data_IF_616871921403
#
_entry.id   IF_616871921403
#
_cell.length_a   1.000
_cell.length_b   1.000
_cell.length_c   1.000
_cell.angle_alpha   90.00
_cell.angle_beta   90.00
_cell.angle_gamma   90.00
#
_symmetry.space_group_name_H-M   'P 1'
#
loop_
_entity.id
_entity.type
_entity.pdbx_description
1 polymer ?
#
# COMPACT_ATOMS: atom_id res chain seq x y z
N UNK A 1 22.87 9.73 -0.93
CA UNK A 1 22.51 9.96 1.27
C UNK A 1 21.42 10.92 1.36
N UNK A 2 20.07 10.67 2.22
CA UNK A 2 19.36 11.21 2.18
C UNK A 2 19.38 12.92 3.14
N UNK A 3 20.53 13.62 3.18
CA UNK A 3 20.89 14.67 3.86
C UNK A 3 20.19 15.54 3.58
N UNK A 4 19.55 16.03 2.25
CA UNK A 4 18.90 16.98 2.12
C UNK A 4 17.21 17.28 2.76
N UNK A 5 16.36 15.88 3.28
CA UNK A 5 16.07 16.05 3.87
C UNK A 5 15.73 15.72 5.54
N UNK A 6 16.80 15.71 6.06
CA UNK A 6 17.45 15.40 7.24
C UNK A 6 16.51 16.65 8.25
N UNK A 7 15.93 16.95 9.13
CA UNK A 7 15.90 18.36 10.01
C UNK A 7 16.99 18.65 10.56
N UNK A 8 18.04 20.17 10.35
CA UNK A 8 18.95 20.46 10.93
C UNK A 8 19.52 19.54 11.32
N UNK A 9 21.48 20.06 11.21
CA UNK A 9 22.81 19.60 11.71
C UNK A 9 22.93 18.57 12.67
N UNK A 10 22.00 18.09 13.01
CA UNK A 10 21.42 17.34 14.97
C UNK A 10 21.24 16.31 14.46
N UNK A 11 20.85 15.59 13.48
CA UNK A 11 19.99 14.51 13.80
C UNK A 11 20.16 13.29 14.02
N UNK A 12 19.80 12.75 15.17
CA UNK A 12 19.87 11.44 15.64
C UNK A 12 19.33 10.11 14.35
N UNK A 13 20.70 9.74 13.64
CA UNK A 13 20.09 8.76 13.10
C UNK A 13 19.22 7.24 13.39
N UNK A 14 20.44 7.08 14.79
CA UNK A 14 20.03 5.89 15.14
C UNK A 14 19.24 5.75 15.99
N UNK A 15 17.77 6.93 15.83
CA UNK A 15 16.54 7.05 16.23
C UNK A 15 15.76 6.47 15.01
N UNK A 16 14.99 5.43 15.81
CA UNK A 16 14.29 4.90 14.19
C UNK A 16 12.56 5.71 13.91
N UNK A 17 12.42 6.92 14.78
CA UNK A 17 11.18 7.87 14.55
C UNK A 17 11.33 8.50 13.85
N UNK A 18 13.10 9.04 13.94
CA UNK A 18 13.04 10.08 12.88
C UNK A 18 13.94 9.54 11.70
N UNK A 19 14.47 8.29 11.42
CA UNK A 19 14.27 7.63 10.37
C UNK A 19 13.12 7.55 10.14
N UNK A 20 12.10 7.22 10.49
CA UNK A 20 10.84 7.23 9.57
C UNK A 20 9.82 8.88 9.07
N UNK A 21 10.28 9.23 10.07
CA UNK A 21 9.80 10.81 9.51
C UNK A 21 10.45 11.13 8.29
N UNK A 22 11.98 11.12 8.18
CA UNK A 22 12.66 11.38 6.69
C UNK A 22 12.17 10.87 6.06
N UNK A 23 11.88 9.43 6.29
CA UNK A 23 11.27 8.06 4.78
C UNK A 23 9.93 8.97 4.69
N UNK A 24 9.13 9.35 5.70
CA UNK A 24 7.80 10.08 5.18
C UNK A 24 7.56 11.21 4.45
N UNK A 25 8.72 12.17 4.62
CA UNK A 25 8.77 13.04 3.93
C UNK A 25 9.34 12.79 2.39
N UNK A 26 10.42 11.74 2.21
CA UNK A 26 10.85 11.67 1.10
C UNK A 26 9.52 10.59 0.51
N UNK A 27 8.39 10.18 1.04
CA UNK A 27 7.63 9.57 0.49
C UNK A 27 6.51 10.56 -0.38
N UNK A 28 6.42 12.03 0.33
CA UNK A 28 5.74 12.73 -0.59
C UNK A 28 5.99 13.53 -1.54
N UNK A 29 7.04 13.26 -2.05
CA UNK A 29 8.16 14.06 -3.14
C UNK A 29 8.64 13.53 -3.94
N UNK A 30 8.32 13.08 -5.27
CA UNK A 30 8.94 12.09 -6.21
C UNK A 30 10.02 12.45 -6.61
N UNK A 31 10.59 13.63 -6.34
CA UNK A 31 11.88 13.75 -6.62
C UNK A 31 12.98 13.22 -5.62
N UNK A 32 12.62 12.91 -4.39
CA UNK A 32 13.33 12.44 -3.56
C UNK A 32 13.39 10.43 -3.93
N UNK A 33 12.54 10.28 -4.52
CA UNK A 33 12.55 8.70 -4.82
C UNK A 33 14.07 8.52 -4.93
N UNK A 34 15.10 8.91 -5.47
CA UNK A 34 16.23 8.19 -6.21
C UNK A 34 17.18 8.36 -5.42
N UNK A 35 16.91 9.05 -3.60
CA UNK A 35 17.77 9.31 -3.02
C UNK A 35 17.44 8.33 -1.76
N UNK A 36 16.17 7.96 -1.85
CA UNK A 36 15.14 7.40 -1.15
C UNK A 36 15.69 5.53 -1.37
N UNK A 37 16.06 5.12 -2.16
CA UNK A 37 16.21 4.10 -2.99
C UNK A 37 17.66 3.44 -2.08
N UNK A 38 18.75 4.09 -2.28
CA UNK A 38 20.21 3.95 -1.50
C UNK A 38 20.32 4.11 -0.34
N UNK A 39 19.19 4.77 0.48
CA UNK A 39 18.84 4.57 1.75
C UNK A 39 18.65 3.30 2.44
N UNK A 40 16.85 3.01 1.74
CA UNK A 40 16.45 1.54 2.11
C UNK A 40 16.95 0.50 1.52
N UNK A 41 18.10 0.66 0.68
CA UNK A 41 18.88 -0.71 0.77
C UNK A 41 20.28 -0.15 2.00
N UNK A 42 20.59 0.66 2.83
CA UNK A 42 21.04 0.78 3.65
C UNK A 42 20.44 0.72 5.00
N UNK A 43 19.53 0.78 5.22
CA UNK A 43 18.17 0.42 6.53
C UNK A 43 18.52 -0.58 7.16
N UNK A 44 18.73 -0.25 8.55
CA UNK A 44 19.22 -1.64 9.32
C UNK A 44 17.77 -2.37 10.08
N UNK A 45 16.83 -1.46 9.71
CA UNK A 45 15.14 -1.56 10.60
C UNK A 45 14.64 -2.29 9.13
N UNK A 46 14.46 -3.39 8.97
CA UNK A 46 13.84 -4.13 7.98
C UNK A 46 12.55 -3.58 7.83
N UNK A 47 11.88 -3.71 9.23
CA UNK A 47 10.45 -3.14 9.30
C UNK A 47 10.25 -1.47 8.96
N UNK A 48 10.64 -0.72 9.45
CA UNK A 48 10.94 0.55 8.23
C UNK A 48 11.32 0.41 7.12
N UNK A 49 12.28 -0.44 6.28
CA UNK A 49 11.92 -0.40 4.98
C UNK A 49 10.93 -1.28 4.22
N UNK A 50 10.21 -2.21 4.99
CA UNK A 50 9.64 -2.64 4.20
C UNK A 50 8.05 -2.03 4.47
N UNK A 51 8.15 -0.93 5.75
CA UNK A 51 7.21 -0.38 5.67
C UNK A 51 7.03 0.60 4.49
N UNK A 52 7.93 1.40 4.67
CA UNK A 52 8.28 2.53 3.37
C UNK A 52 7.95 2.30 2.14
N UNK A 53 8.14 0.99 1.38
CA UNK A 53 8.59 0.68 -0.16
C UNK A 53 6.71 0.16 0.38
N UNK A 54 6.14 0.13 1.55
CA UNK A 54 4.49 -0.39 1.41
C UNK A 54 3.70 0.45 1.25
N UNK A 55 4.22 1.99 1.62
CA UNK A 55 3.50 3.13 1.51
C UNK A 55 4.04 4.00 0.32
N UNK A 56 4.81 3.04 -0.09
CA UNK A 56 5.37 3.80 -1.62
C UNK A 56 4.45 2.90 -2.92
N UNK A 57 3.94 1.93 -2.82
CA UNK A 57 3.16 1.15 -3.63
C UNK A 57 1.54 2.10 -3.97
N UNK A 58 1.53 2.78 -2.35
CA UNK A 58 0.04 3.52 -3.05
C UNK A 58 -0.05 4.37 -3.74
N UNK A 59 1.21 4.82 -4.17
CA UNK A 59 1.56 6.17 -5.04
C UNK A 59 1.88 5.74 -6.22
N UNK A 60 2.47 4.45 -6.72
CA UNK A 60 4.06 3.97 -7.75
C UNK A 60 2.52 3.36 -8.74
N UNK A 61 2.94 3.50 -10.17
CA UNK A 61 2.07 2.51 -10.95
C UNK A 61 2.75 1.07 -10.61
N UNK A 62 1.46 0.27 -10.82
CA UNK A 62 2.11 -1.47 -10.63
C UNK A 62 3.25 -1.65 -11.50
N UNK A 63 3.78 -0.99 -12.63
CA UNK A 63 4.61 -1.39 -13.39
C UNK A 63 6.33 -0.85 -12.61
N UNK A 64 6.21 -0.17 -11.83
CA UNK A 64 7.28 0.36 -10.79
C UNK A 64 7.65 -0.68 -9.62
N UNK A 65 6.25 -1.74 -9.14
CA UNK A 65 6.83 -1.55 -7.87
C UNK A 65 7.69 -2.74 -7.71
N UNK A 66 7.89 -3.83 -8.68
CA UNK A 66 8.71 -4.71 -8.83
C UNK A 66 10.19 -3.87 -8.48
N UNK A 67 10.94 -3.23 -9.16
CA UNK A 67 11.75 -2.41 -8.65
C UNK A 67 12.06 -2.26 -7.32
N UNK A 68 11.18 -1.86 -6.50
CA UNK A 68 11.12 -1.52 -5.17
C UNK A 68 11.03 -2.55 -4.27
N UNK A 69 10.88 -3.62 -4.75
CA UNK A 69 10.67 -4.83 -3.65
C UNK A 69 12.39 -5.73 -4.07
N UNK A 70 12.84 -5.34 -4.76
CA UNK A 70 14.02 -5.63 -4.91
C UNK A 70 15.71 -5.14 -4.49
N UNK A 71 14.47 -3.24 -3.30
CA UNK A 71 15.79 -3.22 -2.38
C UNK A 71 15.46 -3.18 -0.83
N UNK A 72 14.31 -4.02 -0.92
CA UNK A 72 14.23 -4.74 0.77
C UNK A 72 14.85 -5.75 1.15
N UNK A 73 15.62 -6.14 2.09
CA UNK A 73 15.94 -7.69 2.53
C UNK A 73 15.00 -8.77 2.04
N UNK A 74 15.53 -9.88 2.05
CA UNK A 74 14.81 -10.83 1.50
C UNK A 74 13.68 -11.21 2.17
N UNK A 75 13.28 -10.95 3.47
CA UNK A 75 12.46 -11.28 4.81
C UNK A 75 11.32 -10.59 4.38
N UNK A 76 11.54 -9.48 3.61
CA UNK A 76 9.87 -8.58 3.31
C UNK A 76 9.51 -8.76 2.52
N UNK A 77 10.62 -9.37 1.40
CA UNK A 77 10.21 -9.43 -0.39
C UNK A 77 8.74 -10.70 -0.46
N UNK A 78 8.83 -11.45 0.27
CA UNK A 78 7.27 -12.20 -0.14
C UNK A 78 6.03 -11.75 0.54
N UNK A 79 6.33 -10.42 0.94
CA UNK A 79 5.07 -9.93 2.07
C UNK A 79 4.92 -8.69 0.74
N UNK A 80 5.77 -8.35 0.35
CA UNK A 80 5.37 -6.78 -0.51
C UNK A 80 5.31 -7.32 -2.00
N UNK A 81 5.56 -8.83 -2.44
CA UNK A 81 5.29 -8.84 -3.65
C UNK A 81 3.71 -9.69 -3.17
N UNK A 82 3.50 -10.68 -2.84
CA UNK A 82 1.83 -10.84 -2.69
C UNK A 82 0.92 -9.23 -2.30
N UNK A 83 1.22 -7.97 -1.71
CA UNK A 83 0.89 -6.90 -1.50
C UNK A 83 0.28 -6.22 -3.08
N UNK A 84 1.73 -6.10 -3.59
CA UNK A 84 1.86 -5.36 -4.77
C UNK A 84 0.37 -6.23 -6.04
N UNK A 85 0.92 -7.52 -5.81
CA UNK A 85 -0.57 -8.20 -6.42
C UNK A 85 -1.65 -7.93 -5.75
N UNK A 86 -2.22 -7.85 -5.00
CA UNK A 86 -3.26 -7.88 -4.15
C UNK A 86 -4.21 -6.18 -4.27
N UNK A 87 -2.73 -5.55 -4.67
CA UNK A 87 -3.21 -3.50 -5.35
C UNK A 87 -3.59 -3.68 -6.67
N UNK A 88 -3.31 -4.77 -7.12
CA UNK A 88 -3.17 -4.55 -8.73
C UNK A 88 -4.54 -5.49 -9.13
N UNK A 89 -4.90 -6.28 -7.92
CA UNK A 89 -6.51 -6.94 -8.27
C UNK A 89 -7.20 -5.68 -7.85
N UNK A 90 -7.07 -5.10 -6.72
CA UNK A 90 -7.85 -4.02 -6.19
C UNK A 90 -7.92 -2.90 -7.26
N UNK A 91 -6.75 -2.57 -8.00
CA UNK A 91 -7.02 -1.78 -8.99
C UNK A 91 -8.08 -1.67 -10.08
N UNK A 92 -7.73 -3.59 -10.62
CA UNK A 92 -8.65 -3.43 -12.09
C UNK A 92 -10.26 -3.41 -11.21
N UNK A 93 -10.63 -4.14 -9.80
CA UNK A 93 -11.77 -3.94 -9.65
C UNK A 93 -12.48 -1.99 -9.01
N UNK A 94 -11.68 -1.51 -8.89
CA UNK A 94 -11.92 -0.30 -8.30
C UNK A 94 -12.63 0.86 -9.30
N UNK A 95 -12.63 0.29 -11.02
CA UNK A 95 -12.97 1.33 -11.60
C UNK A 95 -13.94 0.07 -12.68
N UNK A 96 -13.63 -1.07 -13.04
CA UNK A 96 -13.90 -2.16 -13.24
C UNK A 96 -15.00 -2.92 -12.76
N UNK A 97 -15.45 -4.19 -13.74
CA UNK A 97 -16.50 -5.21 -13.24
C UNK A 97 -16.40 -5.30 -12.17
N UNK A 98 -17.56 -6.07 -11.35
CA UNK A 98 -16.86 -6.82 -10.08
C UNK A 98 -16.43 -7.83 -10.44
N UNK A 99 -15.80 -8.49 -8.94
CA UNK A 99 -14.92 -9.82 -8.75
C UNK A 99 -16.05 -11.06 -9.32
N UNK A 100 -15.69 -12.12 -10.37
CA UNK A 100 -16.51 -13.10 -10.73
C UNK A 100 -16.19 -14.26 -9.28
N UNK A 101 -15.47 -14.43 -8.24
CA UNK A 101 -15.01 -15.16 -7.33
C UNK A 101 -14.21 -14.53 -6.19
N UNK A 102 -14.41 -14.27 -4.67
CA UNK A 102 -13.61 -13.46 -4.10
C UNK A 102 -12.75 -14.48 -2.81
N UNK A 103 -13.82 -15.66 -2.75
CA UNK A 103 -13.56 -16.65 -2.23
C UNK A 103 -11.82 -16.81 -1.54
N UNK A 104 -11.07 -17.00 -2.55
CA UNK A 104 -9.39 -17.10 -2.19
C UNK A 104 -8.91 -15.54 -2.24
N UNK A 105 -9.59 -14.79 -1.58
CA UNK A 105 -8.75 -13.64 -1.27
C UNK A 105 -8.70 -13.19 0.27
N UNK A 106 -7.35 -12.26 0.01
CA UNK A 106 -7.05 -12.59 1.54
C UNK A 106 -8.04 -11.00 2.55
N UNK A 107 -7.91 -11.07 3.60
CA UNK A 107 -8.84 -9.67 4.33
C UNK A 107 -8.38 -8.35 4.15
N UNK A 108 -6.81 -8.67 3.86
CA UNK A 108 -6.88 -6.72 3.12
C UNK A 108 -7.54 -6.94 2.27
N UNK A 109 -7.05 -7.68 0.87
CA UNK A 109 -8.17 -7.26 -0.76
C UNK A 109 -9.43 -6.87 -0.60
N UNK A 110 -10.50 -8.19 0.44
CA UNK A 110 -11.79 -7.79 0.59
C UNK A 110 -11.89 -6.30 1.11
N UNK A 111 -10.88 -6.28 2.32
CA UNK A 111 -11.16 -4.80 2.73
C UNK A 111 -11.04 -3.66 1.56
N UNK A 112 -10.03 -3.67 1.05
CA UNK A 112 -9.22 -2.92 0.36
C UNK A 112 -10.42 -2.68 -0.73
N UNK A 113 -10.75 -3.60 -1.61
CA UNK A 113 -12.15 -3.62 -2.60
C UNK A 113 -13.28 -2.77 -1.73
N UNK A 114 -13.68 -3.51 -1.14
CA UNK A 114 -14.65 -3.42 -0.72
C UNK A 114 -14.97 -1.17 0.02
N UNK A 115 -13.25 -0.81 -0.07
CA UNK A 115 -13.59 0.23 0.67
C UNK A 115 -13.52 1.45 -0.73
N UNK A 116 -12.83 1.11 -1.77
CA UNK A 116 -12.36 1.60 -2.52
C UNK A 116 -13.05 1.68 -4.17
N UNK A 117 -13.62 0.39 -4.21
CA UNK A 117 -14.40 0.53 -5.03
C UNK A 117 -15.68 1.77 -5.77
N UNK A 118 -15.64 2.07 -7.30
CA UNK A 118 -16.61 3.41 -7.30
C UNK A 118 -17.95 2.94 -8.70
N UNK A 119 -17.89 1.19 -8.44
CA UNK A 119 -19.25 0.77 -9.38
C UNK A 119 -19.59 -0.17 -7.87
N UNK A 120 -21.36 -0.12 -8.34
CA UNK A 120 -22.41 -0.59 -7.59
C UNK A 120 -22.17 -1.67 -7.08
N UNK A 121 -21.61 -2.55 -8.11
CA UNK A 121 -21.91 -3.99 -8.57
C UNK A 121 -21.03 -4.69 -7.63
N UNK A 122 -19.80 -4.15 -7.82
CA UNK A 122 -18.78 -4.56 -6.67
C UNK A 122 -19.20 -4.42 -5.33
N UNK A 123 -19.48 -3.60 -4.69
CA UNK A 123 -19.77 -3.42 -2.81
C UNK A 123 -21.04 -4.30 -2.81
N UNK A 124 -22.02 -4.77 -3.87
CA UNK A 124 -23.52 -5.35 -3.34
C UNK A 124 -23.19 -6.98 -3.52
N UNK A 125 -21.89 -7.32 -4.37
CA UNK A 125 -21.04 -8.73 -4.41
C UNK A 125 -20.39 -9.38 -3.13
N UNK A 126 -19.84 -7.51 -2.72
CA UNK A 126 -19.01 -8.10 -1.30
C UNK A 126 -19.73 -7.96 -0.28
N UNK A 127 -20.76 -7.51 -0.22
CA UNK A 127 -21.83 -7.28 0.77
C UNK A 127 -22.10 -8.75 1.15
N UNK A 128 -22.54 -9.12 -0.17
CA UNK A 128 -23.31 -10.90 0.25
C UNK A 128 -22.27 -12.23 -0.18
N UNK A 129 -21.61 -11.77 0.07
CA UNK A 129 -20.01 -13.11 -0.25
C UNK A 129 -18.68 -12.82 -0.03
N UNK A 130 -18.31 -11.68 0.72
CA UNK A 130 -17.51 -11.85 1.16
C UNK A 130 -16.94 -12.51 2.72
N UNK A 131 -16.08 -13.22 2.93
CA UNK A 131 -15.87 -14.37 4.43
C UNK A 131 -16.13 -13.71 5.50
N UNK A 132 -15.26 -12.00 5.62
CA UNK A 132 -15.73 -11.76 6.77
C UNK A 132 -16.67 -10.58 7.25
N UNK A 133 -16.75 -10.38 8.28
CA UNK A 133 -18.05 -9.67 8.38
C UNK A 133 -17.88 -8.00 8.46
N UNK A 134 -16.74 -8.20 8.77
CA UNK A 134 -16.18 -6.33 8.72
C UNK A 134 -15.90 -5.79 7.16
N UNK A 135 -15.84 -7.00 6.23
CA UNK A 135 -15.46 -6.64 4.72
C UNK A 135 -17.01 -6.41 4.27
N UNK A 136 -17.94 -7.45 4.53
CA UNK A 136 -19.18 -7.19 4.31
C UNK A 136 -19.55 -5.98 4.84
N UNK A 137 -19.56 -5.06 5.87
CA UNK A 137 -20.16 -4.60 6.47
C UNK A 137 -19.27 -2.84 5.74
N UNK A 138 -17.65 -3.17 5.53
CA UNK A 138 -17.95 -1.80 4.59
C UNK A 138 -17.92 -1.70 3.42
N UNK A 139 -18.32 -2.80 2.57
CA UNK A 139 -18.81 -2.78 1.21
C UNK A 139 -20.61 -2.04 1.32
N UNK A 140 -20.98 -2.72 2.52
CA UNK A 140 -22.52 -2.14 2.66
C UNK A 140 -22.46 -0.97 2.66
N UNK A 141 -21.90 -0.23 3.82
CA UNK A 141 -21.22 1.40 3.60
C UNK A 141 -20.81 2.47 2.49
N UNK A 142 -20.22 1.62 2.01
CA UNK A 142 -19.41 1.62 0.44
C UNK A 142 -20.90 2.30 -0.62
N UNK A 143 -21.58 1.17 -0.55
CA UNK A 143 -22.67 0.59 -1.50
C UNK A 143 -23.99 2.30 -1.13
N UNK A 144 -23.71 2.19 0.11
CA UNK A 144 -24.87 3.69 0.87
C UNK A 144 -23.87 4.92 0.20
N UNK A 145 -22.68 5.23 0.28
CA UNK A 145 -21.72 6.19 -0.27
C UNK A 145 -22.18 6.59 -1.52
N UNK A 146 -21.95 5.22 -2.03
CA UNK A 146 -22.13 5.70 -3.61
C UNK A 146 -23.77 6.08 -4.22
N UNK A 147 -24.92 5.19 -3.75
CA UNK A 147 -26.18 6.09 -4.09
C UNK A 147 -26.77 7.20 -3.78
N UNK A 148 -25.98 8.15 -2.98
CA UNK A 148 -26.13 9.07 -2.45
C UNK A 148 -25.73 10.45 -3.12
N UNK A 149 -24.70 9.95 -4.03
CA UNK A 149 -24.08 10.22 -4.68
C UNK A 149 -24.91 10.75 -6.37
#
# INVERSE_FOLDING_TARGET
MLVGFAPAEDVDLTDEHVRWAICQRALVEPSAHPALRPALVAEPDQSLATSTVLVLFEQLPPGERDSWIAVVPSSGRAFLTRRSAELATADVHRTGSPPADVSGWSDWLLRRVASTSTREETPVKLAAEARTRRARNLAAERLKALRRL
#
